data_IF_827428333821
#
_entry.id   IF_827428333821
#
_cell.length_a   1.000
_cell.length_b   1.000
_cell.length_c   1.000
_cell.angle_alpha   90.00
_cell.angle_beta   90.00
_cell.angle_gamma   90.00
#
_symmetry.space_group_name_H-M   'P 1'
#
loop_
_entity.id
_entity.type
_entity.pdbx_description
1 polymer ?
#
# COMPACT_ATOMS: atom_id res chain seq x y z
N UNK A 1 -6.47 32.56 -27.37
CA UNK A 1 -5.35 31.84 -26.96
C UNK A 1 -4.88 32.41 -25.52
N UNK A 2 -4.91 31.90 -24.49
CA UNK A 2 -3.92 32.41 -23.74
C UNK A 2 -2.61 31.53 -23.30
N UNK A 3 -1.53 32.17 -23.29
CA UNK A 3 -0.16 31.76 -23.14
C UNK A 3 0.56 31.78 -21.55
N UNK A 4 0.08 30.36 -21.35
CA UNK A 4 0.73 30.29 -19.84
C UNK A 4 2.54 30.74 -19.83
N UNK A 5 3.23 31.42 -18.91
CA UNK A 5 4.26 32.06 -18.82
C UNK A 5 5.05 31.52 -17.75
N UNK A 6 4.34 30.77 -17.02
CA UNK A 6 5.14 29.90 -16.08
C UNK A 6 4.39 28.81 -15.67
N UNK A 7 4.77 27.38 -15.86
CA UNK A 7 4.27 26.53 -14.79
C UNK A 7 5.21 25.50 -14.15
N UNK A 8 4.43 25.52 -12.94
CA UNK A 8 5.41 24.65 -11.47
C UNK A 8 4.94 23.40 -11.65
N UNK A 9 6.35 22.53 -11.72
CA UNK A 9 6.08 21.02 -11.76
C UNK A 9 5.32 21.04 -10.07
N UNK A 10 4.14 19.80 -9.98
CA UNK A 10 3.63 19.49 -8.73
C UNK A 10 2.29 18.71 -8.86
N UNK A 11 1.73 18.48 -7.67
CA UNK A 11 0.73 17.62 -7.87
C UNK A 11 -0.28 18.40 -6.25
N UNK A 12 -1.69 18.02 -6.62
CA UNK A 12 -2.37 18.96 -6.01
C UNK A 12 -2.28 18.61 -4.19
N UNK A 13 -1.89 17.84 -4.13
CA UNK A 13 -0.95 17.74 -2.50
C UNK A 13 0.60 18.21 -2.27
N UNK A 14 0.31 19.10 -1.58
CA UNK A 14 1.69 19.73 -0.89
C UNK A 14 2.32 20.62 -2.11
N UNK A 15 1.65 21.05 -3.12
CA UNK A 15 2.40 21.39 -4.71
C UNK A 15 3.77 21.15 -4.83
N UNK A 16 3.92 19.69 -4.92
CA UNK A 16 5.17 18.67 -5.32
C UNK A 16 5.14 17.49 -5.78
N UNK A 17 5.74 16.48 -6.20
CA UNK A 17 5.58 15.06 -6.35
C UNK A 17 6.55 14.38 -5.47
N UNK A 18 6.42 14.56 -4.12
CA UNK A 18 7.12 14.00 -3.21
C UNK A 18 6.28 12.85 -2.98
N UNK A 19 4.67 12.80 -2.47
CA UNK A 19 4.09 11.88 -2.30
C UNK A 19 3.78 10.63 -3.70
N UNK A 20 4.45 10.65 -4.69
CA UNK A 20 4.66 9.72 -6.10
C UNK A 20 6.20 9.39 -5.83
N UNK A 21 6.95 10.45 -6.24
CA UNK A 21 8.54 9.90 -6.06
C UNK A 21 9.39 10.53 -5.25
N UNK A 22 10.47 9.95 -4.64
CA UNK A 22 11.47 10.49 -3.99
C UNK A 22 11.94 9.98 -2.96
N UNK A 23 10.81 9.16 -2.19
CA UNK A 23 11.51 8.32 -1.27
C UNK A 23 11.65 6.96 -1.86
N UNK A 24 12.75 6.24 -0.66
CA UNK A 24 13.46 4.89 -1.19
C UNK A 24 12.58 3.78 -1.70
N UNK A 25 11.32 3.96 -1.06
CA UNK A 25 10.13 2.63 -1.31
C UNK A 25 8.88 3.28 -2.38
N UNK A 26 9.14 4.28 -2.74
CA UNK A 26 8.29 4.74 -3.73
C UNK A 26 9.29 4.72 -5.23
N UNK A 27 10.67 5.17 -4.82
CA UNK A 27 11.46 5.08 -6.15
C UNK A 27 11.83 3.36 -6.20
N UNK A 28 11.93 2.81 -5.36
CA UNK A 28 11.97 1.05 -5.52
C UNK A 28 11.11 0.49 -6.45
N UNK A 29 9.23 0.80 -6.39
CA UNK A 29 8.34 0.42 -6.78
C UNK A 29 8.10 0.70 -8.14
N UNK A 30 8.97 2.00 -8.78
CA UNK A 30 9.21 2.56 -10.00
C UNK A 30 10.43 1.76 -10.78
N UNK A 31 11.57 1.76 -10.25
CA UNK A 31 12.44 0.70 -10.88
C UNK A 31 11.44 -0.57 -10.80
N UNK A 32 10.47 -1.24 -10.47
CA UNK A 32 10.14 -2.18 -10.75
C UNK A 32 9.08 -2.38 -12.03
N UNK A 33 8.33 -0.96 -11.97
CA UNK A 33 7.50 -0.67 -13.38
C UNK A 33 8.08 -0.40 -14.30
N UNK A 34 9.40 -0.24 -14.16
CA UNK A 34 10.69 0.42 -15.49
C UNK A 34 10.78 -0.77 -15.88
N UNK A 35 11.22 -1.83 -15.03
CA UNK A 35 12.09 -3.30 -15.43
C UNK A 35 11.26 -3.73 -15.91
N UNK A 36 9.82 -4.17 -15.48
CA UNK A 36 8.80 -5.04 -16.16
C UNK A 36 8.41 -4.50 -17.37
N UNK A 37 7.62 -2.83 -17.14
CA UNK A 37 7.38 -2.25 -18.95
C UNK A 37 8.80 -2.49 -20.18
N UNK A 38 10.03 -2.36 -19.36
CA UNK A 38 10.79 -2.63 -19.87
C UNK A 38 10.78 -3.54 -21.17
N UNK A 39 10.90 -4.67 -19.77
CA UNK A 39 11.05 -6.61 -20.53
C UNK A 39 9.49 -6.54 -21.24
N UNK A 40 8.25 -5.69 -21.27
CA UNK A 40 7.31 -6.18 -22.19
C UNK A 40 7.73 -5.05 -23.77
N UNK A 41 7.91 -4.03 -23.49
CA UNK A 41 8.91 -3.49 -25.08
C UNK A 41 9.61 -4.21 -25.64
N UNK A 42 10.90 -5.29 -24.67
CA UNK A 42 11.81 -5.63 -25.57
C UNK A 42 11.06 -6.89 -26.36
N UNK A 43 9.52 -7.47 -25.64
CA UNK A 43 9.19 -9.00 -26.31
C UNK A 43 8.50 -8.34 -27.63
N UNK A 44 8.03 -7.40 -27.74
CA UNK A 44 7.21 -6.86 -28.74
C UNK A 44 8.25 -6.67 -30.03
N UNK A 45 9.55 -6.03 -29.56
CA UNK A 45 10.18 -5.90 -30.64
C UNK A 45 10.89 -7.07 -31.38
N UNK A 46 10.85 -8.24 -30.86
CA UNK A 46 11.10 -9.64 -31.31
C UNK A 46 10.30 -10.68 -32.11
N UNK A 47 9.20 -10.25 -31.99
CA UNK A 47 7.90 -10.82 -32.14
C UNK A 47 7.08 -10.11 -33.52
N UNK A 48 7.21 -11.30 -34.82
CA UNK A 48 6.20 -10.68 -35.72
C UNK A 48 4.60 -9.82 -35.08
N UNK A 49 4.42 -9.14 -35.65
CA UNK A 49 3.26 -7.89 -35.28
C UNK A 49 2.01 -8.73 -35.65
N UNK A 50 1.78 -9.99 -36.30
CA UNK A 50 0.73 -10.83 -37.10
C UNK A 50 0.17 -11.69 -35.54
N UNK A 51 0.95 -11.89 -34.55
CA UNK A 51 0.45 -12.46 -33.34
C UNK A 51 -0.01 -11.59 -32.50
N UNK A 52 -0.51 -10.37 -32.08
CA UNK A 52 -1.01 -9.67 -31.28
C UNK A 52 -1.93 -10.68 -30.10
N UNK A 53 -0.77 -11.32 -29.60
CA UNK A 53 -1.43 -12.72 -28.65
C UNK A 53 -2.16 -11.48 -27.72
N UNK A 54 -3.56 -12.03 -27.26
CA UNK A 54 -4.19 -11.66 -26.04
C UNK A 54 -3.70 -11.07 -25.06
N UNK A 55 -2.84 -12.07 -24.97
CA UNK A 55 -1.20 -12.52 -23.85
C UNK A 55 -0.50 -10.81 -23.44
N UNK A 56 -0.44 -10.27 -24.78
CA UNK A 56 0.37 -9.16 -24.38
C UNK A 56 -0.27 -7.84 -24.39
N UNK A 57 -2.18 -7.72 -24.23
CA UNK A 57 -2.57 -7.10 -23.91
C UNK A 57 -3.00 -7.26 -22.81
N UNK A 58 -3.02 -8.12 -22.46
CA UNK A 58 -3.23 -8.60 -20.63
C UNK A 58 -2.03 -7.89 -19.56
N UNK A 59 -1.42 -8.02 -20.44
CA UNK A 59 0.14 -8.08 -19.41
C UNK A 59 0.49 -6.92 -19.46
N UNK A 60 0.20 -5.64 -20.65
CA UNK A 60 0.04 -3.77 -20.43
C UNK A 60 -1.24 -3.57 -19.52
N UNK A 61 -2.23 -4.22 -19.21
CA UNK A 61 -3.34 -4.00 -18.52
C UNK A 61 -2.95 -4.15 -17.00
N UNK A 62 -1.95 -5.01 -16.82
CA UNK A 62 -1.50 -5.22 -15.21
C UNK A 62 -0.05 -4.34 -14.90
N UNK A 63 0.45 -3.99 -15.89
CA UNK A 63 1.53 -2.27 -16.14
C UNK A 63 0.76 -1.33 -15.58
N UNK A 64 -0.38 -1.00 -16.24
CA UNK A 64 -1.27 0.12 -16.27
C UNK A 64 -1.88 0.55 -14.91
N UNK A 65 -2.06 -1.07 -14.47
CA UNK A 65 -2.60 -0.82 -12.68
C UNK A 65 -1.62 -0.65 -11.93
N UNK A 66 -0.43 -1.42 -12.26
CA UNK A 66 0.85 -0.60 -11.37
C UNK A 66 1.12 0.40 -11.78
N UNK A 67 0.57 1.01 -12.70
CA UNK A 67 1.24 2.33 -12.74
C UNK A 67 0.45 3.43 -11.96
N UNK A 68 -0.73 2.58 -11.36
CA UNK A 68 -1.85 3.66 -10.55
C UNK A 68 -1.24 4.32 -9.40
N UNK A 69 -1.72 5.77 -9.13
CA UNK A 69 -1.01 6.35 -7.97
C UNK A 69 -1.45 5.97 -6.71
N UNK A 70 -2.48 5.06 -6.80
CA UNK A 70 -3.00 4.59 -4.83
C UNK A 70 -1.70 3.75 -4.73
N UNK A 71 -1.25 3.26 -5.29
CA UNK A 71 0.23 2.29 -4.88
C UNK A 71 1.25 2.83 -4.37
N UNK A 72 1.78 4.05 -4.81
CA UNK A 72 3.12 4.86 -4.02
C UNK A 72 2.30 6.35 -3.29
N UNK A 73 0.94 6.50 -3.19
CA UNK A 73 0.37 6.93 -1.91
C UNK A 73 0.69 6.07 -0.53
N UNK A 74 0.72 4.97 -0.75
CA UNK A 74 0.80 3.95 0.80
C UNK A 74 2.36 3.69 1.02
N UNK A 75 3.51 3.61 -0.42
CA UNK A 75 4.47 3.14 -0.16
C UNK A 75 5.15 4.51 1.03
N UNK A 76 6.43 4.81 1.31
CA UNK A 76 7.05 5.94 2.23
C UNK A 76 6.19 5.74 3.49
N UNK A 77 6.51 6.79 4.00
CA UNK A 77 6.39 7.25 5.51
C UNK A 77 5.36 8.34 5.62
N UNK A 78 4.72 8.74 4.61
CA UNK A 78 4.09 10.25 4.09
C UNK A 78 2.57 9.67 5.11
N UNK A 79 2.08 8.68 4.24
CA UNK A 79 1.03 7.86 4.30
C UNK A 79 1.03 6.71 5.20
N UNK A 80 0.05 6.74 6.26
CA UNK A 80 0.15 4.87 7.29
C UNK A 80 -1.23 4.40 7.20
N UNK A 81 -1.15 3.62 6.99
CA UNK A 81 -2.08 2.09 6.52
C UNK A 81 -1.94 0.69 7.48
N UNK A 82 -2.87 0.30 7.84
CA UNK A 82 -2.54 -1.20 8.34
C UNK A 82 -2.53 -2.10 6.90
N UNK A 83 -2.71 -1.63 5.70
CA UNK A 83 -2.60 -2.42 4.87
C UNK A 83 -1.55 -2.31 3.94
N UNK A 84 -0.40 -1.78 4.37
CA UNK A 84 1.06 -0.98 3.82
C UNK A 84 1.64 -3.10 2.90
N UNK A 85 1.51 -3.87 3.81
CA UNK A 85 1.90 -4.92 3.29
C UNK A 85 1.00 -5.56 2.24
N UNK A 86 -0.29 -5.83 2.60
CA UNK A 86 -1.39 -6.12 1.40
C UNK A 86 -1.21 -5.28 -0.07
N UNK A 87 -1.00 -4.11 -0.23
CA UNK A 87 -0.59 -3.07 -1.33
C UNK A 87 0.49 -3.32 -1.89
N UNK A 88 1.61 -3.99 -1.09
CA UNK A 88 3.18 -3.90 -1.66
C UNK A 88 3.18 -5.51 -1.71
N UNK A 89 2.04 -6.21 -1.97
CA UNK A 89 1.90 -7.43 -2.49
C UNK A 89 0.84 -7.72 -3.79
N UNK A 90 0.07 -6.80 -3.32
CA UNK A 90 -0.97 -7.11 -4.47
C UNK A 90 -0.05 -6.14 -5.77
N UNK A 91 0.62 -4.67 -5.90
CA UNK A 91 1.03 -4.19 -6.62
C UNK A 91 2.14 -4.80 -7.10
N UNK A 92 3.34 -5.59 -6.08
CA UNK A 92 3.74 -6.76 -7.03
C UNK A 92 3.66 -7.95 -7.49
N UNK A 93 1.96 -8.49 -6.91
CA UNK A 93 1.63 -9.78 -7.99
C UNK A 93 0.93 -9.20 -9.48
N UNK A 94 0.63 -8.10 -9.69
CA UNK A 94 0.74 -7.16 -10.68
C UNK A 94 1.76 -7.07 -11.67
N UNK A 95 2.75 -7.21 -11.61
CA UNK A 95 3.98 -6.77 -12.21
C UNK A 95 4.54 -8.35 -12.17
N UNK A 96 4.29 -9.25 -11.00
CA UNK A 96 4.79 -10.85 -11.60
C UNK A 96 3.52 -11.36 -12.67
N UNK A 97 2.19 -11.04 -12.46
CA UNK A 97 1.31 -11.40 -13.85
C UNK A 97 1.95 -10.92 -14.96
N UNK A 98 2.26 -9.82 -15.19
CA UNK A 98 3.00 -9.74 -17.13
C UNK A 98 4.26 -11.01 -16.92
N UNK A 99 4.75 -11.24 -16.34
CA UNK A 99 6.03 -12.54 -16.69
C UNK A 99 4.52 -13.37 -16.88
N UNK A 100 3.83 -13.84 -16.11
CA UNK A 100 3.16 -15.28 -16.24
C UNK A 100 2.11 -15.25 -17.40
N UNK A 101 1.84 -14.04 -17.75
CA UNK A 101 0.92 -13.74 -19.15
C UNK A 101 1.73 -14.39 -20.18
N UNK A 102 3.01 -13.76 -20.02
CA UNK A 102 4.25 -14.30 -21.10
C UNK A 102 4.64 -15.36 -21.23
N UNK A 103 4.58 -16.37 -20.61
CA UNK A 103 5.24 -17.82 -19.81
C UNK A 103 6.73 -17.52 -19.92
N UNK A 104 6.81 -16.82 -18.91
CA UNK A 104 8.40 -16.55 -18.69
C UNK A 104 8.49 -16.52 -17.38
N UNK A 105 9.67 -16.78 -16.51
CA UNK A 105 9.92 -17.28 -15.25
C UNK A 105 10.11 -15.73 -14.29
N UNK A 106 9.32 -15.36 -13.14
CA UNK A 106 8.86 -14.44 -12.64
C UNK A 106 10.47 -13.61 -11.92
N UNK A 107 10.99 -12.47 -12.30
CA UNK A 107 12.08 -12.44 -11.44
C UNK A 107 12.23 -11.88 -10.35
N UNK A 108 13.11 -12.96 -9.57
CA UNK A 108 13.21 -13.03 -7.71
C UNK A 108 12.99 -11.55 -7.03
N UNK A 109 14.01 -10.61 -7.74
CA UNK A 109 13.65 -9.16 -7.46
C UNK A 109 11.85 -9.29 -6.57
N UNK A 110 10.96 -9.08 -7.59
CA UNK A 110 9.28 -9.40 -7.30
C UNK A 110 9.07 -10.22 -6.03
N UNK A 111 9.36 -10.95 -5.24
CA UNK A 111 9.32 -11.44 -4.39
C UNK A 111 9.48 -11.16 -3.15
N UNK A 112 10.97 -9.95 -3.09
CA UNK A 112 11.24 -8.76 -2.27
C UNK A 112 10.17 -7.95 -1.82
N UNK A 113 9.28 -7.65 -0.28
CA UNK A 113 9.10 -6.66 -0.35
C UNK A 113 9.49 -5.44 -0.62
N UNK A 114 9.07 -4.31 -1.28
CA UNK A 114 9.06 -2.86 -1.01
C UNK A 114 9.10 -2.07 0.62
N UNK A 115 8.14 -2.35 1.17
CA UNK A 115 7.37 -2.01 2.47
C UNK A 115 8.76 -2.42 3.21
N UNK A 116 9.29 -1.75 3.86
CA UNK A 116 10.33 -1.67 4.87
C UNK A 116 9.69 -2.14 6.38
N UNK A 117 8.67 -1.60 6.37
CA UNK A 117 7.91 -1.03 7.96
C UNK A 117 6.70 -1.86 8.15
N UNK A 118 6.72 -3.14 8.93
CA UNK A 118 5.76 -3.39 9.42
C UNK A 118 4.97 -2.51 10.43
N UNK A 119 3.91 -1.91 9.99
CA UNK A 119 3.63 -1.20 11.04
C UNK A 119 2.64 -2.12 12.25
N UNK A 120 2.64 -1.81 13.49
CA UNK A 120 2.78 -2.27 14.79
C UNK A 120 0.80 -2.18 14.41
N UNK A 121 0.29 -3.33 14.35
CA UNK A 121 -1.39 -3.04 13.88
C UNK A 121 -1.87 -2.66 15.58
N UNK A 122 -2.84 -1.74 14.92
CA UNK A 122 -3.71 -0.95 16.63
C UNK A 122 -3.92 -1.75 16.85
N UNK A 123 -4.12 -3.08 17.26
CA UNK A 123 -5.18 -4.05 17.82
C UNK A 123 -4.35 -5.20 18.15
N UNK A 124 -4.83 -5.64 19.57
CA UNK A 124 -4.29 -6.84 20.14
C UNK A 124 -5.74 -8.13 20.23
N UNK A 125 -5.34 -8.69 20.12
CA UNK A 125 -6.38 -10.06 20.46
C UNK A 125 -6.60 -10.36 21.41
N UNK A 126 -7.87 -10.87 22.09
CA UNK A 126 -8.19 -10.93 23.56
C UNK A 126 -7.33 -12.42 23.62
N UNK A 127 -6.55 -12.35 25.14
CA UNK A 127 -5.67 -14.11 25.75
C UNK A 127 -6.64 -14.33 26.11
N UNK A 128 -7.57 -14.56 27.08
CA UNK A 128 -8.39 -15.17 27.77
C UNK A 128 -10.01 -14.84 27.64
N UNK A 129 -11.13 -15.39 28.02
CA UNK A 129 -12.28 -15.11 28.55
C UNK A 129 -12.05 -13.90 29.18
N UNK A 130 -12.95 -12.95 29.10
CA UNK A 130 -13.14 -11.52 29.94
C UNK A 130 -14.44 -12.21 31.30
N UNK A 131 -13.94 -11.16 32.50
CA UNK A 131 -14.85 -11.30 33.99
C UNK A 131 -14.88 -9.90 34.02
N UNK A 132 -15.37 -9.32 33.12
CA UNK A 132 -15.40 -7.86 33.86
C UNK A 132 -16.63 -7.06 33.92
N UNK A 133 -16.71 -5.84 34.15
CA UNK A 133 -17.79 -5.05 34.73
C UNK A 133 -17.99 -3.82 33.72
N UNK A 134 -19.16 -4.22 32.64
CA UNK A 134 -19.25 -3.29 31.79
C UNK A 134 -20.01 -2.08 32.23
N UNK A 135 -19.25 -0.87 33.19
CA UNK A 135 -20.18 -0.20 34.26
C UNK A 135 -19.36 1.40 34.00
N UNK A 136 -18.49 1.06 32.80
CA UNK A 136 -17.60 2.69 32.13
C UNK A 136 -16.83 3.01 33.06
N UNK A 137 -16.11 2.48 34.34
CA UNK A 137 -14.70 2.40 35.00
C UNK A 137 -13.97 1.08 34.52
N UNK A 138 -12.73 1.84 34.29
CA UNK A 138 -11.28 0.62 34.73
C UNK A 138 -11.05 0.74 36.63
N UNK A 139 -11.63 -0.13 36.89
CA UNK A 139 -11.61 -0.58 38.15
C UNK A 139 -10.13 -0.83 38.84
N UNK A 140 -9.82 -1.72 38.09
CA UNK A 140 -7.98 -2.27 38.36
C UNK A 140 -7.07 -2.00 37.14
N UNK A 141 -6.23 -2.35 37.37
CA UNK A 141 -5.13 -2.88 36.15
C UNK A 141 -5.45 -4.42 35.75
N UNK A 142 -5.86 -4.88 35.93
CA UNK A 142 -6.18 -6.41 35.70
C UNK A 142 -7.28 -6.60 34.98
N UNK A 143 -8.47 -6.12 35.02
CA UNK A 143 -9.69 -6.28 34.87
C UNK A 143 -9.92 -6.37 33.23
N UNK A 144 -8.81 -5.22 32.20
CA UNK A 144 -8.80 -5.48 31.04
C UNK A 144 -7.74 -6.05 30.46
N UNK A 145 -6.79 -7.12 31.37
CA UNK A 145 -5.20 -7.29 31.09
C UNK A 145 -5.59 -8.37 29.71
N UNK A 146 -6.30 -8.87 29.57
CA UNK A 146 -6.37 -10.16 29.11
C UNK A 146 -7.36 -9.94 27.93
N UNK A 147 -7.76 -8.77 27.69
CA UNK A 147 -8.49 -8.29 26.20
C UNK A 147 -7.76 -8.27 25.45
N UNK A 148 -8.47 -7.69 24.38
CA UNK A 148 -8.59 -7.54 22.75
C UNK A 148 -8.10 -5.57 23.26
N UNK A 149 -7.60 -4.78 22.69
CA UNK A 149 -6.89 -3.80 22.92
C UNK A 149 -7.01 -3.07 20.95
N UNK A 150 -7.96 -2.42 20.83
CA UNK A 150 -7.68 -1.78 19.26
C UNK A 150 -7.32 0.15 19.71
N UNK A 151 -6.28 0.46 19.30
CA UNK A 151 -6.01 1.82 19.74
C UNK A 151 -6.32 2.74 18.49
N UNK A 152 -7.45 3.47 18.57
CA UNK A 152 -7.97 4.18 18.17
C UNK A 152 -6.45 5.14 17.49
N UNK A 153 -6.27 6.11 18.06
CA UNK A 153 -5.07 6.97 17.75
C UNK A 153 -4.21 6.41 16.98
N UNK A 154 -3.96 5.37 16.92
CA UNK A 154 -2.61 4.56 15.80
C UNK A 154 -3.44 4.66 14.51
N UNK A 155 -4.67 4.33 14.68
CA UNK A 155 -5.52 3.85 13.28
C UNK A 155 -6.06 4.80 12.00
N UNK A 156 -5.49 6.35 12.52
CA UNK A 156 -5.81 7.58 12.17
C UNK A 156 -5.41 7.58 10.53
N UNK A 157 -6.18 7.34 9.54
CA UNK A 157 -6.11 8.02 8.56
C UNK A 157 -5.67 9.13 8.23
N UNK A 158 -4.41 9.27 7.26
CA UNK A 158 -3.32 10.49 7.06
C UNK A 158 -4.82 11.83 6.81
N UNK A 159 -6.04 11.39 6.06
CA UNK A 159 -6.78 12.26 5.02
C UNK A 159 -7.54 13.34 6.33
N UNK A 160 -8.04 12.78 7.46
CA UNK A 160 -8.77 12.88 8.52
C UNK A 160 -7.73 13.42 10.01
N UNK A 161 -6.99 13.90 9.94
CA UNK A 161 -6.17 14.19 11.63
C UNK A 161 -6.73 15.16 11.85
N UNK A 162 -8.64 14.87 12.14
CA UNK A 162 -9.11 15.54 13.89
C UNK A 162 -8.42 15.56 14.82
N UNK A 163 -7.79 16.95 15.69
CA UNK A 163 -7.51 17.29 16.27
C UNK A 163 -8.71 16.72 17.17
N UNK A 164 -8.02 15.93 18.56
CA UNK A 164 -8.93 15.39 19.69
C UNK A 164 -9.76 14.42 19.22
N UNK A 165 -9.57 13.45 19.36
CA UNK A 165 -10.15 11.90 19.28
C UNK A 165 -10.94 11.81 21.21
N UNK A 166 -12.50 11.50 20.85
CA UNK A 166 -13.40 11.44 21.94
C UNK A 166 -12.53 10.07 22.07
N UNK A 167 -12.25 9.00 21.32
CA UNK A 167 -11.83 7.86 21.88
C UNK A 167 -10.20 7.19 21.18
N UNK A 168 -9.71 7.18 22.57
CA UNK A 168 -8.70 6.85 22.16
C UNK A 168 -8.14 5.14 22.13
N UNK A 169 -8.79 4.39 22.87
CA UNK A 169 -8.68 2.81 23.22
C UNK A 169 -9.96 2.08 23.26
N UNK A 170 -10.39 0.79 22.54
CA UNK A 170 -11.63 0.22 22.73
C UNK A 170 -10.78 -1.11 23.17
N UNK A 171 -11.81 -1.34 24.51
CA UNK A 171 -11.12 -2.71 24.37
C UNK A 171 -12.64 -3.66 24.25
N UNK A 172 -12.08 -5.51 24.30
CA UNK A 172 -12.92 -6.19 23.58
C UNK A 172 -12.79 -7.36 24.25
N UNK A 173 -13.65 -8.48 23.80
CA UNK A 173 -13.13 -9.70 24.53
C UNK A 173 -14.51 -10.44 24.36
N UNK A 174 -14.74 -11.75 25.24
CA UNK A 174 -15.38 -12.98 25.15
C UNK A 174 -16.19 -12.83 26.48
N UNK A 175 -17.07 -13.56 26.80
CA UNK A 175 -17.77 -14.08 28.06
C UNK A 175 -17.92 -15.40 28.28
#
# INVERSE_FOLDING_TARGET
EQTLTHLSPGSWIGHNLATWIGHEEKNAAWDLVEDTRSFIVNQQEGESLLSKNDSIIKAWEEIFIAEGSDWFWWFGDDHVTHYKDEFDRLFRLHLKNVYKLLDVDVPRRLDVPIARTALRKPYTYPKRFLDVKLDGVVSNYFEWLDAGRYNASKDMDTMHRTYGQPINDIFFGFD
#
